data_IF_115585035382
#
_entry.id   IF_115585035382
#
_cell.length_a   1.000
_cell.length_b   1.000
_cell.length_c   1.000
_cell.angle_alpha   90.00
_cell.angle_beta   90.00
_cell.angle_gamma   90.00
#
_symmetry.space_group_name_H-M   'P 1'
#
loop_
_entity.id
_entity.type
_entity.pdbx_description
1 polymer ?
#
# COMPACT_ATOMS: atom_id res chain seq x y z
N UNK A 1 9.73 -9.21 -14.46
CA UNK A 1 8.67 -8.60 -15.37
C UNK A 1 8.69 -9.39 -16.82
N UNK A 2 7.75 -9.78 -17.48
CA UNK A 2 7.53 -10.38 -18.60
C UNK A 2 7.78 -9.86 -19.96
N UNK A 3 8.36 -9.44 -20.36
CA UNK A 3 8.73 -8.78 -21.84
C UNK A 3 7.83 -8.80 -22.94
N UNK A 4 7.42 -8.38 -24.03
CA UNK A 4 6.73 -8.12 -25.07
C UNK A 4 7.55 -9.74 -26.03
N UNK A 5 8.09 -9.10 -26.22
CA UNK A 5 9.19 -10.55 -26.79
C UNK A 5 9.68 -11.87 -26.42
N UNK A 6 9.56 -12.36 -24.77
CA UNK A 6 9.76 -13.21 -23.84
C UNK A 6 8.78 -14.03 -24.36
N UNK A 7 9.73 -15.41 -24.12
CA UNK A 7 8.67 -16.71 -24.15
C UNK A 7 7.39 -16.67 -23.30
N UNK A 8 6.04 -17.52 -24.16
CA UNK A 8 4.99 -17.40 -23.26
C UNK A 8 5.38 -17.67 -22.01
N UNK A 9 4.34 -17.15 -20.71
CA UNK A 9 4.60 -18.62 -19.53
C UNK A 9 3.74 -19.76 -19.69
N UNK A 10 2.93 -19.55 -20.76
CA UNK A 10 2.01 -21.04 -21.12
C UNK A 10 2.74 -22.19 -21.73
N UNK A 11 3.83 -21.89 -22.08
CA UNK A 11 4.60 -22.98 -22.24
C UNK A 11 4.26 -23.17 -23.85
N UNK A 12 3.62 -22.14 -24.43
CA UNK A 12 2.42 -22.81 -25.81
C UNK A 12 4.12 -21.93 -26.84
N UNK A 13 5.65 -21.57 -26.86
CA UNK A 13 6.42 -21.57 -27.43
C UNK A 13 6.46 -20.45 -28.13
N UNK A 14 5.55 -19.52 -28.08
CA UNK A 14 4.95 -17.92 -28.63
C UNK A 14 5.56 -16.94 -28.08
N UNK A 15 5.81 -16.08 -28.46
CA UNK A 15 6.48 -14.66 -27.75
C UNK A 15 5.31 -14.12 -27.01
N UNK A 16 5.73 -13.72 -25.81
CA UNK A 16 4.50 -13.52 -24.73
C UNK A 16 3.23 -12.24 -25.34
N UNK A 17 3.49 -11.29 -26.38
CA UNK A 17 2.94 -10.33 -27.03
C UNK A 17 1.89 -10.96 -28.01
N UNK A 18 2.08 -12.20 -28.22
CA UNK A 18 1.45 -12.96 -29.51
C UNK A 18 0.97 -13.95 -29.15
N UNK A 19 0.50 -14.37 -27.10
CA UNK A 19 -0.32 -15.16 -26.98
C UNK A 19 -0.84 -14.65 -26.03
N UNK A 20 -0.81 -14.32 -24.30
CA UNK A 20 -1.46 -13.89 -23.62
C UNK A 20 -1.30 -12.35 -22.91
N UNK A 21 -0.42 -11.54 -24.25
CA UNK A 21 -0.46 -10.14 -23.39
C UNK A 21 -1.50 -9.41 -23.69
N UNK A 22 -2.60 -10.24 -24.40
CA UNK A 22 -3.60 -9.46 -24.72
C UNK A 22 -4.50 -10.04 -23.70
N UNK A 23 -4.78 -10.97 -22.77
CA UNK A 23 -5.38 -11.24 -22.01
C UNK A 23 -4.76 -11.25 -20.78
N UNK A 24 -3.21 -10.29 -20.58
CA UNK A 24 -3.52 -9.88 -19.56
C UNK A 24 -4.18 -8.63 -19.36
N UNK A 25 -5.57 -9.24 -18.61
CA UNK A 25 -6.39 -7.95 -18.23
C UNK A 25 -6.07 -7.05 -17.32
N UNK A 26 -6.42 -5.31 -17.74
CA UNK A 26 -5.95 -4.36 -16.71
C UNK A 26 -6.46 -5.31 -15.44
N UNK A 27 -5.66 -4.43 -14.20
CA UNK A 27 -6.62 -4.74 -12.67
C UNK A 27 -8.10 -3.91 -13.00
N UNK A 28 -8.87 -4.88 -12.01
CA UNK A 28 -10.18 -4.41 -12.11
C UNK A 28 -10.58 -4.30 -10.95
N UNK A 29 -11.40 -2.88 -10.35
CA UNK A 29 -11.66 -2.74 -8.86
C UNK A 29 -12.54 -4.02 -8.27
N UNK A 30 -12.27 -4.81 -7.15
CA UNK A 30 -12.91 -5.69 -6.96
C UNK A 30 -14.11 -5.22 -5.91
N UNK A 31 -15.22 -6.20 -5.35
CA UNK A 31 -16.08 -5.87 -4.18
C UNK A 31 -15.23 -5.53 -2.69
N UNK A 32 -15.22 -4.34 -1.85
CA UNK A 32 -14.67 -3.57 -1.14
C UNK A 32 -15.19 -4.39 0.26
N UNK A 33 -14.87 -4.92 1.47
CA UNK A 33 -15.16 -5.66 2.73
C UNK A 33 -15.86 -4.21 3.57
N UNK A 34 -16.72 -4.56 4.44
CA UNK A 34 -16.71 -3.19 5.46
C UNK A 34 -15.14 -3.27 6.34
N UNK A 35 -15.63 -1.96 7.05
CA UNK A 35 -14.00 -1.58 7.45
C UNK A 35 -13.79 -2.40 9.05
N UNK A 36 -12.56 -2.72 9.26
CA UNK A 36 -12.62 -3.71 10.48
C UNK A 36 -12.56 -2.91 11.44
N UNK A 37 -12.82 -3.28 12.98
CA UNK A 37 -13.06 -2.21 13.95
C UNK A 37 -11.14 -2.02 14.42
N UNK A 38 -10.81 -1.06 15.25
CA UNK A 38 -10.05 -0.72 15.90
C UNK A 38 -10.36 -0.92 17.28
N UNK A 39 -9.36 -1.96 18.40
CA UNK A 39 -9.68 -1.46 19.52
C UNK A 39 -9.79 -0.28 20.22
N UNK A 40 -10.39 0.06 21.38
CA UNK A 40 -10.79 1.49 21.96
C UNK A 40 -9.39 2.27 22.91
N UNK A 41 -8.97 1.43 22.98
CA UNK A 41 -7.34 1.66 23.96
C UNK A 41 -6.17 2.35 23.03
N UNK A 42 -6.69 1.43 21.52
CA UNK A 42 -5.60 2.55 20.98
C UNK A 42 -6.12 3.92 20.04
N UNK A 43 -5.17 5.09 21.03
CA UNK A 43 -5.16 5.87 20.46
C UNK A 43 -5.50 6.65 18.86
N UNK A 44 -6.28 6.90 18.52
CA UNK A 44 -6.64 7.43 17.17
C UNK A 44 -6.45 9.36 16.60
N UNK A 45 -5.74 8.71 15.56
CA UNK A 45 -5.76 10.00 14.87
C UNK A 45 -6.81 11.11 14.66
N UNK A 46 -6.58 12.36 14.63
CA UNK A 46 -7.68 13.20 14.33
C UNK A 46 -9.02 12.81 12.95
N UNK A 47 -7.95 11.98 12.03
CA UNK A 47 -8.71 12.07 10.44
C UNK A 47 -9.36 10.66 10.89
N UNK A 48 -9.42 9.62 11.97
CA UNK A 48 -9.62 8.45 12.23
C UNK A 48 -11.55 8.42 11.74
N UNK A 49 -12.35 9.48 12.10
CA UNK A 49 -13.81 9.48 12.14
C UNK A 49 -13.93 10.31 10.91
N UNK A 50 -13.52 11.51 10.54
CA UNK A 50 -13.76 12.09 9.80
C UNK A 50 -13.87 12.21 8.08
N UNK A 51 -12.15 10.94 8.09
CA UNK A 51 -11.76 11.10 6.94
C UNK A 51 -10.90 12.16 5.89
N UNK A 52 -10.82 13.57 7.43
CA UNK A 52 -10.26 14.40 6.70
C UNK A 52 -9.16 15.13 8.11
N UNK A 53 -7.76 15.07 7.72
CA UNK A 53 -6.70 15.46 8.81
C UNK A 53 -7.18 17.16 9.01
N UNK A 54 -6.29 17.14 10.09
CA UNK A 54 -6.27 18.79 10.80
C UNK A 54 -4.83 19.31 9.90
N UNK A 55 -5.42 20.34 9.18
CA UNK A 55 -4.05 21.53 8.93
C UNK A 55 -3.92 21.94 10.15
N UNK A 56 -2.49 21.74 10.48
CA UNK A 56 -1.59 22.54 11.02
C UNK A 56 -0.32 22.50 10.88
N UNK A 57 0.61 24.02 11.01
CA UNK A 57 2.08 24.50 10.82
C UNK A 57 2.81 23.40 12.01
N UNK A 58 3.21 22.56 10.94
CA UNK A 58 4.20 21.33 12.07
C UNK A 58 5.52 21.39 11.68
N UNK A 59 6.63 22.03 12.10
CA UNK A 59 8.01 22.16 11.64
C UNK A 59 8.44 21.05 10.84
N UNK A 60 9.44 21.31 10.01
CA UNK A 60 9.51 20.14 8.81
C UNK A 60 11.00 19.16 9.84
N UNK A 61 11.85 20.18 10.69
CA UNK A 61 12.81 19.69 11.24
C UNK A 61 12.07 19.25 13.17
N UNK A 62 12.49 17.50 13.54
CA UNK A 62 11.54 17.25 14.44
C UNK A 62 12.56 17.10 15.75
N UNK A 63 11.98 17.44 16.56
CA UNK A 63 12.97 17.08 17.85
C UNK A 63 13.64 15.65 18.37
N UNK A 64 14.78 15.62 18.92
CA UNK A 64 15.13 13.71 19.03
C UNK A 64 14.05 12.97 19.88
N UNK A 65 13.01 13.49 21.01
CA UNK A 65 11.67 12.34 21.22
C UNK A 65 11.06 12.55 20.09
N UNK A 66 10.62 13.10 19.25
CA UNK A 66 9.76 13.08 18.17
C UNK A 66 10.18 11.69 17.01
N UNK A 67 11.70 12.01 16.96
CA UNK A 67 12.01 11.19 16.30
C UNK A 67 12.27 9.91 16.46
N UNK A 68 12.48 9.88 18.20
CA UNK A 68 12.57 8.29 18.87
C UNK A 68 10.95 7.70 18.52
N UNK A 69 9.96 8.64 18.69
CA UNK A 69 8.33 8.14 18.67
C UNK A 69 8.42 7.48 17.14
N UNK A 70 8.97 7.83 16.29
CA UNK A 70 9.06 7.52 14.95
C UNK A 70 9.69 6.37 14.51
N UNK A 71 10.57 6.31 15.04
CA UNK A 71 11.83 4.83 14.97
C UNK A 71 10.84 3.99 15.49
N UNK A 72 10.56 4.04 16.94
CA UNK A 72 9.17 2.70 17.11
C UNK A 72 8.40 2.67 16.63
N UNK A 73 7.43 3.99 15.68
CA UNK A 73 6.24 3.37 14.84
C UNK A 73 6.25 2.75 13.86
N UNK A 74 8.12 3.41 13.28
CA UNK A 74 8.37 2.60 11.94
C UNK A 74 8.79 1.60 12.21
N UNK A 75 9.54 0.52 13.32
CA UNK A 75 10.06 -0.14 13.23
C UNK A 75 8.86 -1.64 13.39
N UNK A 76 7.47 -0.98 13.68
CA UNK A 76 6.12 -1.86 14.20
C UNK A 76 5.90 -1.96 12.79
N UNK A 77 5.66 -0.96 12.10
CA UNK A 77 5.20 -0.89 10.52
C UNK A 77 5.84 -1.98 10.01
N UNK A 78 7.62 -2.13 10.08
CA UNK A 78 8.32 -2.87 9.40
C UNK A 78 8.24 -4.71 9.62
N UNK A 79 7.61 -4.94 10.74
CA UNK A 79 7.04 -5.89 10.70
C UNK A 79 5.89 -6.28 10.66
N UNK A 80 5.15 -5.51 9.76
CA UNK A 80 3.80 -5.59 9.46
C UNK A 80 3.87 -5.80 8.35
N UNK A 81 4.59 -5.22 7.61
CA UNK A 81 4.51 -5.09 6.22
C UNK A 81 5.30 -6.44 5.03
#
# INVERSE_FOLDING_TARGET
MLKSNDPCWCGSGKKYKRCHRADAALVKPGRQSPMRPVPADIARPDYAETGTPRVWDEPAVKSPEVIERMRRAGAAAAEIL
#
